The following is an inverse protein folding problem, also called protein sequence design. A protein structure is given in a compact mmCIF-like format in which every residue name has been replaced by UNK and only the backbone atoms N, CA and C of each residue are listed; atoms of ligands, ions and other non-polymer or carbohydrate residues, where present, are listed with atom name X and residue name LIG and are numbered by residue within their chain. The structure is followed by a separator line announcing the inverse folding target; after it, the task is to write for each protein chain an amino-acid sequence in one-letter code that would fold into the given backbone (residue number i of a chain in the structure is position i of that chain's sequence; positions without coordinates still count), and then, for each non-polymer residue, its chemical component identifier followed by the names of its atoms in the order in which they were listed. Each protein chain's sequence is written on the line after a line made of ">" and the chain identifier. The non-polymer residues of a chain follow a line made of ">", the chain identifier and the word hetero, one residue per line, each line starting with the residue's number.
data_IF_667283664571
#
_entry.id   IF_667283664571
#
_cell.length_a   1.000
_cell.length_b   1.000
_cell.length_c   1.000
_cell.angle_alpha   90.00
_cell.angle_beta   90.00
_cell.angle_gamma   90.00
#
_symmetry.space_group_name_H-M   'P 1'
#
loop_
_entity.id
_entity.type
_entity.pdbx_description
1 polymer ?
#
# COMPACT_ATOMS: atom_id res chain seq x y z
N UNK A 1 -4.81 -0.32 -5.73
CA UNK A 1 -5.47 -1.12 -6.29
C UNK A 1 -4.26 -0.96 -7.49
N UNK A 2 -3.74 -0.37 -8.01
CA UNK A 2 -2.48 -0.47 -8.96
C UNK A 2 -0.87 -0.24 -8.18
N UNK A 3 -0.18 -1.69 -8.62
CA UNK A 3 0.41 -1.12 -7.93
C UNK A 3 2.13 -0.54 -8.82
N UNK A 4 3.08 -0.17 -8.04
CA UNK A 4 3.82 1.23 -8.62
C UNK A 4 4.59 0.46 -9.93
N UNK A 5 5.15 -1.37 -9.46
CA UNK A 5 5.51 -2.13 -10.71
C UNK A 5 4.89 -2.51 -12.38
N UNK A 6 2.89 -1.93 -12.09
CA UNK A 6 2.59 -2.16 -13.09
C UNK A 6 2.67 -0.78 -14.14
N UNK A 7 3.17 0.42 -13.76
CA UNK A 7 4.00 1.29 -14.29
C UNK A 7 4.99 1.55 -15.25
N UNK A 8 5.76 -0.04 -14.97
CA UNK A 8 7.21 -0.45 -15.67
C UNK A 8 6.26 -1.49 -16.73
N UNK A 9 6.88 -0.98 -17.84
CA UNK A 9 6.57 -2.15 -18.85
C UNK A 9 7.28 -3.03 -18.73
N UNK A 10 8.27 -3.49 -17.96
CA UNK A 10 9.36 -4.38 -17.93
C UNK A 10 9.65 -5.30 -16.78
N UNK A 11 8.34 -5.44 -16.06
CA UNK A 11 8.41 -5.91 -14.64
C UNK A 11 7.67 -7.31 -15.06
N UNK A 12 8.06 -8.75 -14.85
CA UNK A 12 6.84 -9.60 -14.55
C UNK A 12 6.19 -9.42 -13.97
N UNK A 13 4.62 -9.55 -13.49
CA UNK A 13 3.27 -9.28 -12.79
C UNK A 13 3.76 -10.88 -12.00
N UNK A 14 3.54 -10.95 -10.65
CA UNK A 14 3.69 -11.49 -10.21
C UNK A 14 2.54 -11.35 -8.60
N UNK A 15 2.55 -12.90 -7.90
CA UNK A 15 1.88 -12.58 -6.75
C UNK A 15 1.61 -11.65 -6.02
N UNK A 16 2.53 -11.00 -5.79
CA UNK A 16 2.94 -9.52 -5.00
C UNK A 16 2.59 -8.38 -5.01
N UNK A 17 2.02 -8.55 -6.63
CA UNK A 17 1.01 -7.41 -6.89
C UNK A 17 -0.94 -7.40 -5.87
N UNK A 18 -0.87 -8.91 -6.24
CA UNK A 18 -1.98 -9.18 -5.17
C UNK A 18 -1.99 -8.89 -3.93
N UNK A 19 -1.16 -8.88 -3.00
CA UNK A 19 -0.64 -8.37 -1.91
C UNK A 19 -0.61 -6.52 -1.57
N UNK A 20 0.29 -5.86 -2.75
CA UNK A 20 -0.57 -4.48 -2.34
C UNK A 20 -1.80 -4.41 -3.16
N UNK A 21 -2.53 -4.80 -3.45
CA UNK A 21 -3.56 -4.63 -3.85
C UNK A 21 -5.00 -5.14 -2.43
N UNK A 22 -4.53 -5.62 -1.70
CA UNK A 22 -5.07 -6.64 -0.73
C UNK A 22 -4.71 -5.34 0.41
N UNK A 23 -3.52 -5.02 0.20
CA UNK A 23 -3.28 -3.42 1.60
C UNK A 23 -3.66 -2.41 0.96
N UNK A 24 -3.87 -2.16 0.08
CA UNK A 24 -4.58 -1.06 -0.86
C UNK A 24 -6.11 -0.76 0.37
N UNK A 25 -6.23 -2.39 0.00
CA UNK A 25 -8.39 -2.61 0.02
C UNK A 25 -8.33 -2.70 1.83
N UNK A 26 -7.62 -3.37 1.93
CA UNK A 26 -7.63 -3.74 3.83
C UNK A 26 -7.09 -1.54 4.65
N UNK A 27 -6.36 -1.01 3.70
CA UNK A 27 -6.51 0.14 4.23
C UNK A 27 -7.76 1.51 3.91
N UNK A 28 -8.93 0.93 2.91
CA UNK A 28 -10.07 1.46 3.01
C UNK A 28 -10.78 0.76 3.99
N UNK A 29 -10.96 -0.34 3.85
CA UNK A 29 -11.95 -0.68 4.76
C UNK A 29 -11.77 -0.36 6.16
N UNK A 30 -10.36 0.16 7.00
CA UNK A 30 -10.18 0.40 7.91
C UNK A 30 -10.31 2.18 8.18
N UNK A 31 -10.17 2.90 6.99
CA UNK A 31 -10.17 3.94 7.12
C UNK A 31 -11.49 4.55 6.29
N UNK A 32 -12.02 3.76 5.79
CA UNK A 32 -13.04 4.50 4.34
C UNK A 32 -12.52 5.32 3.49
N UNK A 33 -10.87 5.75 3.47
CA UNK A 33 -10.32 6.47 2.07
C UNK A 33 -9.32 5.62 1.70
N UNK A 34 -8.86 6.02 0.56
CA UNK A 34 -7.82 5.32 0.01
C UNK A 34 -6.30 5.90 0.19
N UNK A 35 -5.27 4.81 0.61
CA UNK A 35 -4.27 5.24 0.89
C UNK A 35 -3.25 6.24 -0.07
N UNK A 36 -3.67 6.32 -0.90
CA UNK A 36 -2.98 7.29 -2.21
C UNK A 36 -4.22 7.96 -2.71
N UNK A 37 -4.47 9.23 -2.60
CA UNK A 37 -4.78 10.60 -3.32
C UNK A 37 -4.06 11.44 -3.85
N UNK A 38 -4.75 12.10 -4.89
CA UNK A 38 -3.86 13.27 -5.36
C UNK A 38 -5.71 13.74 -6.22
N UNK A 39 -5.57 15.21 -6.78
CA UNK A 39 -6.43 15.65 -8.13
C UNK A 39 -5.64 15.63 -9.32
N UNK A 40 -4.26 15.59 -8.89
CA UNK A 40 -3.27 15.42 -10.23
C UNK A 40 -2.94 13.80 -9.90
N UNK A 41 -3.18 13.69 -10.96
CA UNK A 41 -2.61 12.30 -11.49
C UNK A 41 -1.21 11.82 -11.79
N UNK A 42 -0.63 13.18 -12.28
CA UNK A 42 0.91 12.82 -11.88
C UNK A 42 1.47 12.84 -10.56
N UNK A 43 1.25 13.45 -9.56
CA UNK A 43 1.32 12.95 -8.46
C UNK A 43 0.70 12.17 -7.61
N UNK A 44 -0.43 11.59 -7.82
CA UNK A 44 -0.92 10.38 -7.89
C UNK A 44 -0.23 9.40 -8.08
N UNK A 45 0.39 9.92 -9.34
CA UNK A 45 1.20 7.92 -9.64
C UNK A 45 2.85 8.58 -8.90
N UNK A 46 3.20 9.81 -8.71
CA UNK A 46 4.24 10.04 -7.90
C UNK A 46 4.06 9.16 -6.00
N UNK A 47 3.10 9.51 -5.61
CA UNK A 47 3.25 8.80 -4.05
C UNK A 47 3.30 7.33 -4.24
N UNK A 48 2.06 6.85 -4.68
CA UNK A 48 2.11 5.31 -5.70
C UNK A 48 3.99 4.64 -5.74
N UNK A 49 4.20 5.24 -5.92
CA UNK A 49 6.06 4.83 -6.79
C UNK A 49 6.83 5.34 -5.63
N UNK A 50 6.35 6.42 -4.48
CA UNK A 50 7.32 6.48 -3.52
C UNK A 50 6.75 5.74 -2.23
N UNK A 51 6.03 4.83 -2.48
CA UNK A 51 4.64 4.77 -1.24
C UNK A 51 4.87 5.32 -0.06
N UNK A 52 4.05 6.73 -0.82
CA UNK A 52 3.95 7.73 0.34
C UNK A 52 2.46 7.62 0.77
N UNK A 53 2.34 7.48 1.68
CA UNK A 53 1.06 7.14 2.50
C UNK A 53 0.86 7.48 3.83
N UNK A 54 -0.08 7.97 4.74
CA UNK A 54 0.13 8.02 6.25
C UNK A 54 -1.28 7.57 7.05
N UNK A 55 -1.05 7.04 7.98
CA UNK A 55 -2.44 6.87 8.99
C UNK A 55 -3.32 7.75 9.50
N UNK A 56 -4.14 8.84 8.70
CA UNK A 56 -3.81 10.35 8.43
C UNK A 56 -5.65 9.93 8.74
N UNK A 57 -6.57 10.63 8.68
CA UNK A 57 -6.41 11.57 9.71
C UNK A 57 -6.45 10.95 11.19
N UNK A 58 -6.02 10.79 12.44
CA UNK A 58 -5.84 9.87 13.64
C UNK A 58 -7.39 9.55 14.33
N UNK A 59 -8.58 10.66 13.97
CA UNK A 59 -9.73 9.72 14.74
C UNK A 59 -10.29 8.87 13.55
N UNK A 60 -9.72 8.30 12.11
CA UNK A 60 -10.48 7.43 11.73
C UNK A 60 -8.92 5.86 12.36
N UNK A 61 -7.70 6.33 12.70
CA UNK A 61 -6.54 5.47 12.94
C UNK A 61 -6.71 5.13 14.18
N UNK A 62 -7.16 5.13 15.28
CA UNK A 62 -7.00 5.70 17.11
C UNK A 62 -7.85 4.39 16.99
N UNK A 63 -8.67 3.91 16.92
CA UNK A 63 -9.13 2.64 16.96
C UNK A 63 -8.63 1.30 16.43
N UNK A 64 -7.57 1.81 15.54
CA UNK A 64 -7.15 0.55 14.71
C UNK A 64 -5.69 0.06 15.46
N UNK A 65 -5.55 -1.31 15.48
CA UNK A 65 -4.53 -1.92 16.21
C UNK A 65 -3.28 -1.86 15.83
N UNK A 66 -2.25 -1.66 15.77
CA UNK A 66 -0.68 -1.70 15.92
C UNK A 66 -0.52 -2.46 14.70
N UNK A 67 -0.75 -3.67 15.28
CA UNK A 67 -0.78 -4.94 14.21
C UNK A 67 -1.24 -5.06 13.32
N UNK A 68 -2.41 -4.37 12.48
CA UNK A 68 -3.18 -3.68 11.82
C UNK A 68 -2.28 -3.03 10.98
N UNK A 69 -2.18 -1.81 11.44
CA UNK A 69 -1.32 -0.77 10.64
C UNK A 69 0.36 -1.54 10.45
N UNK A 70 0.81 -2.22 11.44
CA UNK A 70 1.80 -2.80 10.82
C UNK A 70 2.16 -3.78 9.53
N UNK A 71 1.03 -4.66 9.82
CA UNK A 71 0.32 -5.53 8.37
C UNK A 71 0.40 -4.67 7.15
N UNK A 72 -0.30 -3.85 7.16
CA UNK A 72 -0.39 -2.92 6.08
C UNK A 72 0.60 -2.47 5.30
N UNK A 73 1.66 -1.87 6.66
CA UNK A 73 2.68 -1.19 6.05
C UNK A 73 3.77 -2.30 5.40
N UNK A 74 3.68 -3.68 6.33
CA UNK A 74 4.56 -5.04 5.58
C UNK A 74 3.71 -5.38 3.41
N UNK A 75 2.52 -4.81 3.48
CA UNK A 75 1.45 -5.18 2.17
C UNK A 75 1.94 -3.64 1.14
N UNK A 76 2.21 -2.75 2.27
CA UNK A 76 2.68 -1.10 0.57
C UNK A 76 3.63 -1.15 0.43
N UNK A 77 4.63 -1.59 0.69
CA UNK A 77 5.93 -2.05 -0.12
C UNK A 77 6.16 -1.80 -1.10
N UNK A 78 6.94 -0.60 -1.44
CA UNK A 78 7.53 -0.18 -3.04
C UNK A 78 7.74 -1.55 -3.71
N UNK A 79 9.14 -1.92 -3.45
CA UNK A 79 9.76 -3.39 -3.89
C UNK A 79 9.07 -4.30 -3.71
N UNK A 80 8.60 -5.18 -4.50
CA UNK A 80 7.33 -6.23 -4.19
C UNK A 80 8.64 -7.50 -3.71
N UNK A 81 10.43 -7.56 -3.53
CA UNK A 81 10.75 -8.20 -2.61
C UNK A 81 10.70 -7.89 -1.59
N UNK A 82 10.36 -7.30 -0.80
CA UNK A 82 10.00 -6.79 0.60
C UNK A 82 8.37 -6.89 0.92
N UNK A 83 7.87 -6.88 -0.21
CA UNK A 83 6.36 -7.06 0.45
C UNK A 83 6.45 -8.98 0.78
N UNK A 84 6.08 -8.94 2.02
CA UNK A 84 5.61 -9.78 2.71
C UNK A 84 6.21 -11.50 1.73
N UNK A 85 7.48 -11.76 2.37
CA UNK A 85 8.07 -12.99 2.41
C UNK A 85 8.32 -13.38 4.09
N UNK A 86 7.50 -14.14 4.48
CA UNK A 86 8.32 -15.02 5.76
C UNK A 86 9.51 -14.72 6.39
N UNK A 87 9.48 -14.05 7.35
CA UNK A 87 11.08 -13.63 7.90
C UNK A 87 10.47 -14.61 9.82
N UNK A 88 9.64 -15.51 9.66
CA UNK A 88 10.25 -16.60 10.68
C UNK A 88 11.67 -17.02 10.64
N UNK A 89 12.26 -16.35 11.12
CA UNK A 89 13.45 -16.84 11.61
C UNK A 89 13.93 -17.25 12.84
#
# INVERSE_FOLDING_TARGET
>A
YLAPEILHLDTPYGKECDIWSIGVITFMLLSGCPPFYDENVGQLYSKIKCGQYAFEPAYYWSHVSHDAKHLISCMLQVHPSDRYYDMCS
#
